data_IF_956106955643
#
_entry.id   IF_956106955643
#
_cell.length_a   1.000
_cell.length_b   1.000
_cell.length_c   1.000
_cell.angle_alpha   90.00
_cell.angle_beta   90.00
_cell.angle_gamma   90.00
#
_symmetry.space_group_name_H-M   'P 1'
#
loop_
_entity.id
_entity.type
_entity.pdbx_description
1 polymer ?
#
# COMPACT_ATOMS: atom_id res chain seq x y z
N UNK A 1 26.97 5.69 -24.90
CA UNK A 1 25.85 6.88 -25.48
C UNK A 1 24.60 5.91 -26.33
N UNK A 2 23.31 5.40 -25.27
CA UNK A 2 22.34 4.87 -26.01
C UNK A 2 21.58 4.02 -24.66
N UNK A 3 21.66 4.50 -23.89
CA UNK A 3 20.75 3.89 -23.18
C UNK A 3 19.31 4.24 -22.64
N UNK A 4 18.19 3.06 -23.39
CA UNK A 4 16.93 3.60 -23.71
C UNK A 4 16.27 3.02 -22.13
N UNK A 5 15.20 4.16 -22.39
CA UNK A 5 14.20 4.02 -21.09
C UNK A 5 12.92 2.73 -21.29
N UNK A 6 13.80 1.91 -20.25
CA UNK A 6 13.06 0.47 -20.39
C UNK A 6 12.08 0.11 -18.97
N UNK A 7 12.63 0.84 -18.28
CA UNK A 7 12.05 0.42 -16.75
C UNK A 7 10.69 1.47 -16.66
N UNK A 8 10.45 2.68 -17.42
CA UNK A 8 9.56 2.69 -17.06
C UNK A 8 8.00 2.77 -17.31
N UNK A 9 7.74 1.44 -18.44
CA UNK A 9 6.68 1.06 -18.82
C UNK A 9 6.07 -0.04 -17.59
N UNK A 10 6.82 -0.58 -16.76
CA UNK A 10 6.58 -1.89 -16.08
C UNK A 10 5.65 -1.37 -14.36
N UNK A 11 6.00 -0.27 -14.40
CA UNK A 11 5.42 0.55 -13.10
C UNK A 11 4.41 0.85 -13.02
N UNK A 12 3.63 1.52 -14.59
CA UNK A 12 2.53 2.40 -14.85
C UNK A 12 2.07 0.87 -14.96
N UNK A 13 2.40 -0.66 -15.63
CA UNK A 13 1.51 -1.53 -15.22
C UNK A 13 0.75 -2.19 -14.26
N UNK A 14 1.65 -2.06 -13.03
CA UNK A 14 1.22 -2.48 -11.68
C UNK A 14 0.27 -1.64 -11.12
N UNK A 15 0.64 -0.23 -11.29
CA UNK A 15 0.46 1.02 -10.81
C UNK A 15 -1.15 1.48 -11.48
N UNK A 16 -1.62 0.65 -12.84
CA UNK A 16 -2.73 0.44 -13.63
C UNK A 16 -2.98 -0.72 -12.82
N UNK A 17 -2.79 -2.19 -12.85
CA UNK A 17 -3.84 -2.73 -12.13
C UNK A 17 -4.12 -2.85 -10.37
N UNK A 18 -3.47 -1.99 -9.75
CA UNK A 18 -4.03 -1.85 -8.44
C UNK A 18 -4.89 -0.59 -8.90
N UNK A 19 -4.77 0.89 -9.35
CA UNK A 19 -5.63 1.39 -9.41
C UNK A 19 -7.20 1.24 -10.24
N UNK A 20 -6.78 0.45 -11.45
CA UNK A 20 -8.15 0.29 -11.88
C UNK A 20 -9.01 -1.17 -11.26
N UNK A 21 -8.29 -2.02 -9.99
CA UNK A 21 -9.17 -2.42 -9.07
C UNK A 21 -9.91 -1.51 -8.19
N UNK A 22 -9.91 -0.11 -8.18
CA UNK A 22 -10.47 0.23 -6.81
C UNK A 22 -11.32 1.36 -7.10
N UNK A 23 -11.91 1.62 -8.71
CA UNK A 23 -13.01 2.62 -9.07
C UNK A 23 -14.86 2.11 -8.30
N UNK A 24 -14.87 2.64 -7.61
CA UNK A 24 -16.13 2.35 -7.28
C UNK A 24 -17.11 2.53 -8.47
N UNK A 25 -17.34 2.25 -9.39
CA UNK A 25 -18.18 1.75 -10.54
C UNK A 25 -17.79 0.98 -11.82
N UNK A 26 -16.40 0.14 -10.88
CA UNK A 26 -15.84 -0.91 -11.56
C UNK A 26 -16.17 -2.46 -11.81
N UNK A 27 -17.43 -2.64 -10.48
CA UNK A 27 -17.52 -4.29 -10.73
C UNK A 27 -17.87 -4.82 -11.92
N UNK A 28 -18.73 -4.38 -12.60
CA UNK A 28 -18.87 -4.65 -13.54
C UNK A 28 -17.69 -5.16 -15.26
N UNK A 29 -16.82 -4.53 -14.69
CA UNK A 29 -15.65 -4.07 -15.54
C UNK A 29 -14.11 -5.35 -15.54
N UNK A 30 -14.55 -5.98 -13.90
CA UNK A 30 -13.69 -7.08 -13.45
C UNK A 30 -14.06 -8.50 -14.20
N UNK A 31 -15.09 -8.84 -15.01
CA UNK A 31 -15.02 -9.99 -16.05
C UNK A 31 -14.12 -10.40 -17.10
N UNK A 32 -13.28 -8.99 -17.21
CA UNK A 32 -12.00 -9.73 -18.11
C UNK A 32 -11.03 -9.00 -17.73
N UNK A 33 -10.71 -9.36 -16.16
CA UNK A 33 -8.73 -9.42 -15.46
C UNK A 33 -9.01 -11.07 -15.25
N UNK A 34 -8.15 -11.76 -16.32
CA UNK A 34 -7.24 -13.27 -16.49
C UNK A 34 -6.09 -13.21 -15.13
N UNK A 35 -6.74 -14.37 -14.48
CA UNK A 35 -6.02 -14.63 -13.60
C UNK A 35 -4.51 -14.97 -13.70
N UNK A 36 -4.20 -15.08 -14.97
CA UNK A 36 -2.92 -15.32 -15.36
C UNK A 36 -1.60 -14.10 -14.88
N UNK A 37 -2.17 -13.07 -14.26
CA UNK A 37 -1.36 -11.26 -13.95
C UNK A 37 -0.94 -11.71 -13.26
N UNK A 38 -1.54 -12.58 -11.89
CA UNK A 38 -1.88 -12.66 -10.08
C UNK A 38 -0.97 -14.27 -10.29
N UNK A 39 -1.22 -15.12 -10.91
CA UNK A 39 -1.06 -16.33 -10.36
C UNK A 39 1.00 -16.51 -10.81
N UNK A 40 1.18 -15.40 -11.56
CA UNK A 40 2.55 -15.34 -10.92
C UNK A 40 3.72 -14.90 -10.21
N UNK A 41 3.36 -14.46 -9.11
CA UNK A 41 3.34 -13.97 -7.97
C UNK A 41 3.60 -15.35 -7.18
N UNK A 42 2.71 -16.45 -7.37
CA UNK A 42 2.93 -17.76 -6.31
C UNK A 42 3.65 -18.68 -7.19
N UNK A 43 4.90 -19.00 -7.16
CA UNK A 43 5.99 -20.17 -7.44
C UNK A 43 5.22 -20.86 -8.62
N UNK A 44 5.74 -20.72 -9.82
CA UNK A 44 5.42 -21.96 -10.57
C UNK A 44 6.21 -23.21 -10.10
N UNK A 45 5.30 -23.86 -9.29
CA UNK A 45 5.87 -25.26 -8.91
C UNK A 45 4.89 -26.12 -9.97
N UNK A 46 6.45 -26.91 -10.86
CA UNK A 46 5.30 -27.45 -12.27
C UNK A 46 4.39 -28.30 -12.37
N UNK A 47 4.10 -27.84 -13.64
CA UNK A 47 3.08 -29.07 -13.76
C UNK A 47 2.41 -30.17 -13.40
N UNK A 48 1.94 -29.51 -12.08
CA UNK A 48 0.73 -30.09 -11.98
C UNK A 48 -0.63 -29.49 -11.99
N UNK A 49 -1.35 -30.49 -13.20
CA UNK A 49 -2.82 -30.13 -13.72
C UNK A 49 -3.24 -29.31 -12.86
N UNK A 50 -3.58 -28.27 -13.47
CA UNK A 50 -4.45 -27.20 -12.23
C UNK A 50 -5.50 -28.13 -12.61
N UNK A 51 -5.79 -28.04 -10.99
CA UNK A 51 -7.15 -28.74 -10.73
C UNK A 51 -7.58 -27.09 -10.36
N UNK A 52 -8.53 -27.34 -11.68
CA UNK A 52 -9.48 -26.42 -11.93
C UNK A 52 -10.57 -26.20 -10.06
N UNK A 53 -10.71 -24.76 -10.64
CA UNK A 53 -11.31 -24.45 -9.17
C UNK A 53 -12.44 -24.91 -9.00
N UNK A 54 -12.33 -26.01 -8.22
CA UNK A 54 -13.43 -27.17 -7.64
C UNK A 54 -14.19 -26.38 -6.52
N UNK A 55 -15.23 -26.05 -7.06
CA UNK A 55 -16.18 -25.45 -5.75
C UNK A 55 -16.42 -27.17 -4.97
N UNK A 56 -16.26 -26.79 -3.63
CA UNK A 56 -16.35 -28.07 -2.79
C UNK A 56 -14.85 -28.94 -2.22
N UNK A 57 -13.40 -28.21 -2.51
CA UNK A 57 -12.70 -28.70 -1.91
C UNK A 57 -11.85 -28.25 -0.70
N UNK A 58 -12.56 -27.65 -0.38
CA UNK A 58 -12.25 -26.86 1.40
C UNK A 58 -11.40 -25.85 0.88
N UNK A 59 -10.92 -25.68 -0.04
CA UNK A 59 -10.07 -24.17 -0.02
C UNK A 59 -10.57 -23.18 -1.10
N UNK A 60 -10.88 -22.25 -0.59
CA UNK A 60 -11.77 -20.99 -1.01
C UNK A 60 -10.85 -20.34 -1.93
N UNK A 61 -10.97 -20.46 -3.73
CA UNK A 61 -10.81 -19.78 -4.40
C UNK A 61 -11.27 -17.76 -4.36
N UNK A 62 -10.60 -17.12 -3.70
CA UNK A 62 -11.33 -16.26 -3.87
C UNK A 62 -11.72 -14.93 -5.77
N UNK A 63 -11.03 -15.79 -6.72
CA UNK A 63 -11.49 -15.32 -7.95
C UNK A 63 -12.85 -16.07 -8.22
N UNK A 64 -12.95 -16.89 -8.04
CA UNK A 64 -14.15 -18.07 -8.53
C UNK A 64 -15.84 -17.82 -7.11
N UNK A 65 -15.10 -18.42 -5.97
CA UNK A 65 -15.87 -18.68 -4.92
C UNK A 65 -16.06 -17.45 -3.62
N UNK A 66 -16.50 -17.64 -3.13
CA UNK A 66 -16.92 -16.51 -1.67
C UNK A 66 -16.68 -17.03 -0.74
N UNK A 67 -16.68 -18.52 -0.65
CA UNK A 67 -16.76 -19.94 0.38
C UNK A 67 -16.35 -21.00 -0.26
N UNK A 68 -15.68 -21.85 0.59
CA UNK A 68 -15.42 -23.20 0.34
C UNK A 68 -15.50 -24.29 1.65
N UNK A 69 -16.83 -25.09 1.59
CA UNK A 69 -16.52 -25.81 3.16
C UNK A 69 -16.48 -27.14 2.94
N UNK A 70 -16.03 -27.05 1.38
CA UNK A 70 -15.32 -28.39 1.29
C UNK A 70 -17.07 -29.59 0.49
N UNK A 71 -17.08 -30.42 1.27
CA UNK A 71 -18.68 -31.96 1.09
C UNK A 71 -19.65 -31.09 1.61
N UNK A 72 -19.74 -30.16 2.20
CA UNK A 72 -20.73 -29.81 3.37
C UNK A 72 -21.22 -28.49 2.21
N UNK A 73 -20.83 -28.63 1.16
CA UNK A 73 -21.22 -27.08 0.68
C UNK A 73 -22.75 -27.12 -0.03
N UNK A 74 -23.56 -26.81 0.52
CA UNK A 74 -25.01 -26.89 0.47
C UNK A 74 -26.08 -27.91 0.77
N UNK A 75 -25.02 -28.53 2.63
CA UNK A 75 -25.61 -28.86 3.24
C UNK A 75 -26.49 -27.72 4.29
N UNK A 76 -27.80 -28.24 4.79
CA UNK A 76 -28.41 -27.30 5.55
C UNK A 76 -28.12 -25.90 6.38
N UNK A 77 -27.00 -27.02 7.16
CA UNK A 77 -26.41 -26.25 7.97
C UNK A 77 -24.97 -25.67 7.75
N UNK A 78 -24.95 -25.47 6.55
CA UNK A 78 -23.38 -24.97 5.66
C UNK A 78 -24.09 -23.04 5.74
N UNK A 79 -22.24 -22.59 5.73
CA UNK A 79 -22.40 -21.28 5.45
C UNK A 79 -22.87 -21.08 4.12
N UNK A 80 -21.92 -22.49 3.29
CA UNK A 80 -21.52 -22.24 2.07
C UNK A 80 -22.76 -22.79 1.16
N UNK A 81 -23.26 -22.13 -0.01
CA UNK A 81 -24.42 -22.79 -1.30
C UNK A 81 -23.82 -23.65 -1.83
N UNK A 82 -24.13 -24.77 -2.52
CA UNK A 82 -23.36 -25.98 -3.46
C UNK A 82 -22.77 -25.23 -4.55
N UNK A 83 -22.48 -23.41 -4.93
CA UNK A 83 -22.20 -23.21 -5.89
C UNK A 83 -20.65 -21.95 -4.96
N UNK A 84 -20.29 -22.65 -4.18
CA UNK A 84 -19.64 -21.45 -3.78
C UNK A 84 -19.34 -20.42 -3.21
N UNK A 85 -21.32 -19.96 -3.01
CA UNK A 85 -21.31 -18.43 -2.71
C UNK A 85 -21.98 -19.05 -1.13
N UNK A 86 -21.58 -17.75 -0.51
CA UNK A 86 -22.16 -17.54 1.07
C UNK A 86 -24.08 -17.85 0.77
N UNK A 87 -24.60 -18.74 1.58
CA UNK A 87 -26.06 -18.09 1.90
C UNK A 87 -26.90 -17.28 2.06
N UNK A 88 -27.96 -16.82 1.82
CA UNK A 88 -28.14 -15.12 2.63
C UNK A 88 -28.55 -15.28 3.73
N UNK A 89 -28.36 -15.82 4.63
CA UNK A 89 -28.85 -15.98 5.96
C UNK A 89 -26.89 -15.33 6.78
N UNK A 90 -26.12 -15.42 5.96
CA UNK A 90 -24.77 -15.04 6.47
C UNK A 90 -24.33 -13.98 5.79
N UNK A 91 -24.97 -13.18 4.86
CA UNK A 91 -24.87 -11.81 4.29
C UNK A 91 -25.74 -10.72 4.95
N UNK A 92 -24.98 -10.24 5.53
CA UNK A 92 -25.66 -9.01 6.38
C UNK A 92 -24.98 -7.88 5.72
N UNK A 93 -26.00 -7.68 4.82
CA UNK A 93 -25.85 -7.15 3.77
C UNK A 93 -26.04 -5.41 4.09
N UNK A 94 -26.06 -5.22 5.68
CA UNK A 94 -26.78 -3.62 5.79
C UNK A 94 -25.87 -3.51 7.04
N UNK A 95 -25.55 -2.12 7.72
CA UNK A 95 -24.43 -1.46 8.40
C UNK A 95 -24.63 -2.82 9.75
N UNK A 96 -23.98 -2.95 10.30
CA UNK A 96 -23.55 -4.07 11.58
C UNK A 96 -23.46 -2.69 12.78
N UNK A 97 -24.24 -2.22 13.14
CA UNK A 97 -24.05 -1.29 14.12
C UNK A 97 -24.38 -2.37 15.49
N UNK A 98 -23.46 -2.23 16.64
CA UNK A 98 -22.52 -3.02 17.57
C UNK A 98 -22.34 -2.03 18.58
N UNK A 99 -23.40 -1.74 19.43
CA UNK A 99 -24.03 -1.12 20.57
C UNK A 99 -23.62 -1.62 22.09
N UNK A 100 -23.91 -3.21 21.48
CA UNK A 100 -23.31 -3.91 23.02
C UNK A 100 -23.33 -5.08 22.91
N UNK A 101 -23.08 -6.26 24.06
CA UNK A 101 -22.48 -7.16 23.78
C UNK A 101 -23.58 -8.24 23.45
N UNK A 102 -24.91 -7.98 23.32
CA UNK A 102 -25.90 -8.73 23.01
C UNK A 102 -26.18 -8.57 21.12
N UNK A 103 -26.01 -7.33 20.37
CA UNK A 103 -25.30 -7.14 19.11
C UNK A 103 -24.20 -7.50 18.82
N UNK A 104 -23.57 -7.73 19.07
CA UNK A 104 -22.17 -8.17 18.91
C UNK A 104 -22.68 -9.82 18.87
N UNK A 105 -23.45 -10.52 19.33
CA UNK A 105 -23.69 -11.53 19.69
C UNK A 105 -24.43 -12.13 18.25
N UNK A 106 -25.30 -11.40 18.26
CA UNK A 106 -26.57 -11.63 17.11
C UNK A 106 -25.63 -11.57 15.53
N UNK A 107 -24.54 -10.72 15.63
CA UNK A 107 -23.70 -10.49 14.62
C UNK A 107 -22.42 -11.80 14.07
N UNK A 108 -22.40 -12.01 14.95
CA UNK A 108 -21.54 -13.53 14.77
C UNK A 108 -21.59 -14.80 13.88
N UNK A 109 -22.64 -14.81 13.26
CA UNK A 109 -22.95 -15.06 12.08
C UNK A 109 -22.52 -14.98 10.62
N UNK A 110 -22.83 -13.29 10.63
CA UNK A 110 -22.32 -12.75 9.62
C UNK A 110 -20.80 -13.07 8.81
N UNK A 111 -20.69 -13.30 8.04
CA UNK A 111 -19.56 -13.45 6.52
C UNK A 111 -19.21 -12.21 6.03
N UNK A 112 -19.93 -11.75 5.69
CA UNK A 112 -20.01 -9.88 4.98
C UNK A 112 -21.01 -9.11 5.88
N UNK A 113 -20.20 -7.73 5.56
CA UNK A 113 -20.93 -6.44 6.19
C UNK A 113 -20.83 -5.45 5.12
N UNK A 114 -21.66 -4.50 5.32
CA UNK A 114 -21.23 -3.42 4.57
C UNK A 114 -20.92 -2.69 4.93
N UNK A 115 -21.34 -1.78 6.37
CA UNK A 115 -20.24 -1.15 7.22
C UNK A 115 -19.96 -1.90 8.50
N UNK A 116 -18.88 -1.40 9.42
CA UNK A 116 -19.27 -2.17 10.92
C UNK A 116 -19.04 -1.25 11.68
N UNK A 117 -19.66 -0.38 12.38
CA UNK A 117 -19.24 0.61 13.14
C UNK A 117 -20.25 0.17 14.75
N UNK A 118 -19.13 0.83 15.78
CA UNK A 118 -19.13 0.54 17.30
C UNK A 118 -19.27 1.60 17.67
N UNK A 119 -20.35 1.86 18.88
CA UNK A 119 -20.73 2.69 19.87
C UNK A 119 -21.16 1.54 21.43
N UNK A 120 -20.29 1.38 21.82
CA UNK A 120 -20.07 0.37 23.11
C UNK A 120 -20.05 1.03 23.85
N UNK A 121 -21.67 0.83 24.99
CA UNK A 121 -21.54 1.27 26.70
C UNK A 121 -20.87 0.73 27.27
N UNK A 122 -20.22 -0.14 27.00
CA UNK A 122 -20.21 -1.32 27.99
C UNK A 122 -18.70 -2.07 27.80
N UNK A 123 -17.83 -2.44 28.38
CA UNK A 123 -16.97 -2.66 28.23
C UNK A 123 -16.80 -4.16 27.83
N UNK A 124 -16.06 -4.00 26.43
CA UNK A 124 -16.24 -5.64 25.44
C UNK A 124 -15.09 -5.85 25.04
N UNK A 125 -14.60 -6.94 24.82
CA UNK A 125 -13.67 -7.69 23.68
C UNK A 125 -14.10 -7.88 22.70
N UNK A 126 -14.14 -7.41 22.10
CA UNK A 126 -14.87 -7.90 20.38
C UNK A 126 -14.25 -8.56 19.69
N UNK A 127 -14.64 -9.78 19.27
CA UNK A 127 -14.59 -10.51 18.58
C UNK A 127 -15.66 -11.17 17.52
N UNK A 128 -15.40 -11.02 16.13
CA UNK A 128 -16.14 -11.01 15.19
C UNK A 128 -15.16 -12.13 14.41
N UNK A 129 -15.58 -13.49 14.59
CA UNK A 129 -14.11 -14.77 14.16
C UNK A 129 -14.59 -15.42 12.48
N UNK A 130 -16.14 -14.62 12.60
CA UNK A 130 -16.62 -15.62 11.44
C UNK A 130 -16.67 -14.37 10.09
N UNK A 131 -16.24 -12.88 10.02
CA UNK A 131 -16.32 -12.13 9.41
C UNK A 131 -15.38 -12.15 8.64
N UNK A 132 -15.52 -11.70 7.17
CA UNK A 132 -14.60 -12.36 6.25
C UNK A 132 -14.20 -11.52 5.21
N UNK A 133 -15.44 -10.72 5.03
CA UNK A 133 -15.20 -9.42 3.67
C UNK A 133 -16.33 -7.82 4.41
N UNK A 134 -15.64 -6.92 4.36
CA UNK A 134 -16.30 -5.78 4.88
C UNK A 134 -16.39 -4.41 3.66
N UNK A 135 -17.33 -4.53 3.05
CA UNK A 135 -17.67 -3.56 1.71
C UNK A 135 -17.72 -2.19 1.62
N UNK A 136 -17.52 -1.52 2.86
CA UNK A 136 -17.13 -0.23 3.48
C UNK A 136 -16.59 -0.12 4.50
N UNK A 137 -16.63 0.20 5.69
CA UNK A 137 -16.20 0.81 6.73
C UNK A 137 -15.82 -0.04 7.91
N UNK A 138 -14.88 -0.37 8.57
CA UNK A 138 -14.58 -0.75 9.93
C UNK A 138 -14.34 0.65 10.92
N UNK A 139 -15.15 0.98 11.74
CA UNK A 139 -14.89 2.28 12.04
C UNK A 139 -15.52 2.33 13.40
N UNK A 140 -14.93 3.38 14.68
CA UNK A 140 -15.87 3.56 15.77
C UNK A 140 -16.85 4.67 15.59
N UNK A 141 -17.76 4.75 16.21
CA UNK A 141 -18.82 5.90 16.16
C UNK A 141 -18.67 7.45 16.31
N UNK A 142 -17.82 8.74 15.10
CA UNK A 142 -17.49 9.46 15.95
C UNK A 142 -18.68 10.35 16.86
N UNK A 143 -17.95 11.12 17.68
CA UNK A 143 -18.69 11.23 18.99
C UNK A 143 -19.58 10.82 19.84
N UNK A 144 -19.39 9.51 19.83
CA UNK A 144 -19.68 8.24 20.74
C UNK A 144 -18.96 7.91 21.67
N UNK A 145 -19.71 6.97 22.83
CA UNK A 145 -18.83 6.33 23.55
C UNK A 145 -18.24 4.93 23.18
N UNK A 146 -17.09 4.64 22.90
CA UNK A 146 -16.90 3.05 22.68
C UNK A 146 -16.04 2.82 23.32
N UNK A 147 -16.59 2.00 24.57
CA UNK A 147 -16.03 1.20 25.46
C UNK A 147 -15.14 -0.39 25.20
N UNK A 148 -14.97 -0.57 23.99
CA UNK A 148 -14.03 -1.38 23.63
C UNK A 148 -12.97 -1.93 24.05
N UNK A 149 -12.52 -2.81 24.66
CA UNK A 149 -11.02 -3.08 25.29
C UNK A 149 -9.92 -3.53 23.90
N UNK A 150 -10.16 -4.77 23.32
CA UNK A 150 -9.55 -5.15 22.30
C UNK A 150 -10.63 -5.38 20.94
N UNK A 151 -9.79 -5.51 19.98
CA UNK A 151 -10.82 -5.68 18.41
C UNK A 151 -10.18 -6.94 17.86
N UNK A 152 -10.33 -8.11 17.58
CA UNK A 152 -10.00 -9.11 16.77
C UNK A 152 -11.05 -9.51 15.69
N UNK A 153 -10.44 -9.41 14.63
CA UNK A 153 -11.24 -9.75 13.20
C UNK A 153 -10.04 -10.86 12.55
N UNK A 154 -9.99 -12.54 12.91
CA UNK A 154 -9.08 -13.53 12.41
C UNK A 154 -9.60 -13.85 11.18
N UNK A 155 -10.82 -13.60 10.70
CA UNK A 155 -10.74 -14.35 9.21
C UNK A 155 -11.25 -13.19 8.21
N UNK A 156 -10.79 -11.74 8.96
CA UNK A 156 -11.34 -10.48 7.78
C UNK A 156 -9.98 -10.76 6.78
N UNK A 157 -10.28 -10.83 5.64
CA UNK A 157 -9.42 -10.78 4.32
C UNK A 157 -9.86 -9.58 3.70
N UNK A 158 -10.52 -9.06 3.63
CA UNK A 158 -10.37 -7.67 2.94
C UNK A 158 -11.90 -6.46 3.76
N UNK A 159 -11.41 -5.24 3.73
CA UNK A 159 -12.39 -4.48 3.85
C UNK A 159 -11.91 -3.37 2.58
N UNK A 160 -13.27 -2.50 1.65
CA UNK A 160 -13.20 -2.45 0.57
C UNK A 160 -12.20 -0.43 0.86
N UNK A 161 -13.19 -0.04 1.89
CA UNK A 161 -12.65 1.22 1.87
C UNK A 161 -11.53 1.38 3.50
N UNK A 162 -12.30 1.84 4.30
CA UNK A 162 -11.70 2.17 5.25
C UNK A 162 -11.90 2.04 7.24
N UNK A 163 -10.40 1.11 7.26
CA UNK A 163 -10.27 0.88 8.96
C UNK A 163 -10.35 2.35 9.53
N UNK A 164 -11.35 3.03 10.21
CA UNK A 164 -10.81 4.46 11.41
C UNK A 164 -11.23 3.88 12.38
N UNK A 165 -10.50 4.16 13.36
CA UNK A 165 -10.53 4.24 14.83
C UNK A 165 -10.13 5.77 15.41
N UNK A 166 -10.67 6.47 15.43
CA UNK A 166 -10.89 8.35 15.61
C UNK A 166 -11.33 8.86 16.85
N UNK A 167 -10.42 8.22 17.77
CA UNK A 167 -10.52 8.93 19.28
C UNK A 167 -11.97 8.44 20.33
N UNK A 168 -12.97 7.61 19.77
CA UNK A 168 -13.78 7.17 20.41
C UNK A 168 -13.78 6.26 21.33
N UNK A 169 -13.02 5.48 20.47
CA UNK A 169 -12.65 4.21 21.42
C UNK A 169 -11.08 4.39 22.08
N UNK A 170 -11.29 5.08 24.15
CA UNK A 170 -10.29 5.45 24.56
C UNK A 170 -9.87 4.73 25.52
N UNK A 171 -10.75 3.44 25.09
CA UNK A 171 -10.35 2.17 26.16
C UNK A 171 -9.65 1.19 25.28
N UNK A 172 -9.64 1.05 24.01
CA UNK A 172 -8.78 0.56 23.02
C UNK A 172 -7.46 -0.22 23.55
N UNK A 173 -6.99 -1.32 23.56
CA UNK A 173 -5.99 -1.39 24.01
C UNK A 173 -5.15 -2.45 22.40
N UNK A 174 -5.85 -3.24 21.92
CA UNK A 174 -5.25 -3.81 21.00
C UNK A 174 -6.16 -3.78 19.55
N UNK A 175 -5.55 -4.29 18.30
CA UNK A 175 -6.43 -4.88 17.12
C UNK A 175 -5.36 -6.04 16.86
N UNK A 176 -6.38 -6.61 16.27
CA UNK A 176 -5.80 -7.67 15.28
C UNK A 176 -6.46 -8.16 14.24
N UNK A 177 -5.91 -7.99 13.11
CA UNK A 177 -6.44 -8.67 11.68
C UNK A 177 -5.41 -9.70 10.97
N UNK A 178 -5.38 -10.67 11.63
CA UNK A 178 -4.10 -11.34 11.10
C UNK A 178 -4.29 -12.36 9.75
N UNK A 179 -5.65 -12.03 9.20
CA UNK A 179 -5.94 -12.44 7.87
C UNK A 179 -6.02 -11.43 7.06
N UNK A 180 -6.20 -10.50 7.32
CA UNK A 180 -6.12 -9.04 6.33
C UNK A 180 -5.61 -9.02 5.39
N UNK A 181 -5.56 -8.99 4.27
CA UNK A 181 -4.86 -8.76 2.53
C UNK A 181 -5.02 -7.99 2.18
N UNK A 182 -6.00 -6.93 2.09
CA UNK A 182 -6.63 -5.59 1.49
C UNK A 182 -6.95 -4.42 2.19
N UNK A 183 -6.78 -3.67 2.12
CA UNK A 183 -7.86 -2.08 2.61
C UNK A 183 -7.16 -1.11 1.65
N UNK A 184 -8.38 -0.24 1.91
CA UNK A 184 -8.41 1.22 0.90
C UNK A 184 -7.44 1.85 2.18
N UNK A 185 -7.87 2.44 2.82
CA UNK A 185 -7.41 3.38 3.89
C UNK A 185 -6.89 2.60 5.53
N UNK A 186 -6.09 2.97 6.42
CA UNK A 186 -5.93 2.89 7.68
C UNK A 186 -5.77 4.29 8.43
N UNK A 187 -6.73 4.55 9.21
CA UNK A 187 -6.50 6.02 10.05
C UNK A 187 -6.81 5.57 11.51
N UNK A 188 -5.89 5.42 12.53
CA UNK A 188 -5.93 5.14 13.78
C UNK A 188 -5.50 6.38 14.60
N UNK A 189 -6.39 6.73 15.39
CA UNK A 189 -5.70 8.76 15.50
C UNK A 189 -6.03 8.81 17.08
N UNK A 190 -5.43 9.21 17.76
CA UNK A 190 -5.75 9.85 19.30
C UNK A 190 -6.07 8.95 20.30
N UNK A 191 -6.19 7.76 19.87
CA UNK A 191 -6.43 6.33 20.79
C UNK A 191 -5.43 6.35 22.09
N UNK A 192 -5.33 7.05 23.19
CA UNK A 192 -4.62 6.92 24.53
C UNK A 192 -4.37 5.85 25.01
N UNK A 193 -4.79 5.06 24.65
CA UNK A 193 -4.51 3.80 25.59
C UNK A 193 -3.75 2.38 24.37
N UNK A 194 -3.95 3.06 23.48
CA UNK A 194 -3.75 1.95 21.94
C UNK A 194 -2.39 1.48 22.36
N UNK A 195 -2.09 0.47 22.35
CA UNK A 195 -0.72 -0.35 23.17
C UNK A 195 0.00 -1.27 21.55
N UNK A 196 -1.20 -1.63 21.00
CA UNK A 196 -1.04 -2.69 19.88
C UNK A 196 -1.59 -2.54 18.56
N UNK A 197 -1.06 -2.65 17.29
CA UNK A 197 -1.92 -3.08 15.70
C UNK A 197 -1.01 -3.78 15.22
N UNK A 198 -2.24 -5.29 14.89
CA UNK A 198 -1.69 -6.59 14.09
C UNK A 198 -2.50 -6.41 12.38
N UNK A 199 -1.50 -6.26 11.54
CA UNK A 199 -1.92 -6.72 10.52
C UNK A 199 -0.92 -8.09 9.82
N UNK A 200 -0.22 -8.94 9.94
CA UNK A 200 0.59 -9.64 9.75
C UNK A 200 0.98 -10.26 8.43
N UNK A 201 -0.24 -9.80 7.61
CA UNK A 201 -0.43 -10.70 6.24
C UNK A 201 -1.26 -9.65 5.76
N UNK A 202 -1.42 -8.29 6.03
CA UNK A 202 -1.87 -7.02 4.76
C UNK A 202 -0.48 -6.95 3.87
N UNK A 203 -1.03 -6.97 2.71
CA UNK A 203 -0.13 -6.85 1.84
C UNK A 203 -0.36 -5.49 0.74
N UNK A 204 -1.10 -4.74 0.69
CA UNK A 204 -1.82 -3.72 0.15
C UNK A 204 -2.35 -3.16 0.58
N UNK A 205 -2.04 -1.42 0.72
CA UNK A 205 -3.11 -0.50 1.30
C UNK A 205 -3.20 0.46 0.39
N UNK A 206 -4.22 0.72 -0.89
CA UNK A 206 -4.10 1.67 -2.14
C UNK A 206 -4.63 2.98 -1.49
N UNK A 207 -4.26 3.39 -0.08
CA UNK A 207 -4.70 5.16 0.22
C UNK A 207 -3.14 5.04 1.46
N UNK A 208 -3.82 5.84 2.51
CA UNK A 208 -2.91 6.11 3.73
C UNK A 208 -3.11 5.06 4.81
N UNK A 209 -1.70 4.50 5.41
CA UNK A 209 -1.54 4.20 6.52
C UNK A 209 -1.62 5.33 7.53
N UNK A 210 -2.34 5.63 8.23
CA UNK A 210 -2.12 6.89 9.84
C UNK A 210 -2.05 6.30 10.80
N UNK A 211 -0.98 6.14 11.68
CA UNK A 211 -0.81 6.16 12.81
C UNK A 211 -0.71 7.60 14.03
N UNK A 212 -1.79 7.81 14.14
CA UNK A 212 -1.84 9.42 14.84
C UNK A 212 -2.01 9.48 16.28
N UNK A 213 -1.18 10.59 17.40
CA UNK A 213 -1.65 11.14 18.88
C UNK A 213 -1.77 9.93 19.49
N UNK A 214 -0.81 8.47 19.58
CA UNK A 214 -0.93 7.21 20.19
C UNK A 214 -0.25 7.45 21.57
N UNK A 215 -0.27 7.90 22.83
CA UNK A 215 1.01 8.12 23.64
C UNK A 215 1.57 6.82 24.24
N UNK A 216 0.72 5.39 24.03
CA UNK A 216 1.09 4.28 24.44
C UNK A 216 1.48 3.54 23.59
N UNK A 217 1.48 3.47 22.41
CA UNK A 217 1.35 2.71 20.92
C UNK A 217 3.18 2.35 21.37
N UNK A 218 3.26 1.12 20.97
CA UNK A 218 4.57 0.59 21.35
C UNK A 218 4.81 -0.53 20.13
N UNK A 219 3.59 -0.79 19.78
CA UNK A 219 4.58 -2.38 18.54
C UNK A 219 2.81 -2.55 17.88
N UNK A 220 3.51 -2.49 16.49
CA UNK A 220 2.38 -2.94 15.36
C UNK A 220 3.32 -3.98 14.34
N UNK A 221 2.38 -4.60 13.78
CA UNK A 221 2.90 -5.72 13.23
C UNK A 221 2.24 -5.55 11.26
N UNK A 222 3.12 -5.02 10.75
CA UNK A 222 3.21 -5.03 9.21
C UNK A 222 4.67 -5.47 8.06
N UNK A 223 4.32 -6.73 8.72
CA UNK A 223 5.65 -7.46 8.22
C UNK A 223 5.14 -7.97 6.76
N UNK A 224 3.80 -7.87 5.99
CA UNK A 224 3.82 -8.00 4.78
C UNK A 224 3.30 -7.13 3.80
N UNK A 225 3.41 -6.06 4.56
CA UNK A 225 3.03 -4.86 3.64
C UNK A 225 3.95 -4.60 2.40
N UNK A 226 3.88 -4.55 1.57
CA UNK A 226 4.30 -4.06 0.10
C UNK A 226 4.14 -3.36 -0.77
N UNK A 227 2.89 -2.54 -0.77
CA UNK A 227 2.24 -1.56 -1.10
C UNK A 227 1.49 -1.11 -0.19
N UNK A 228 1.69 0.81 -0.31
CA UNK A 228 1.27 2.18 0.03
C UNK A 228 0.99 2.89 -0.68
N UNK A 229 0.11 3.09 -1.62
CA UNK A 229 -0.10 4.27 -2.95
C UNK A 229 0.12 5.56 -2.57
N UNK A 230 -0.44 5.64 -1.76
CA UNK A 230 -0.26 7.04 -1.38
C UNK A 230 0.37 7.60 0.01
N UNK A 231 0.43 7.81 1.68
CA UNK A 231 1.04 7.99 2.22
C UNK A 231 0.95 7.05 3.79
N UNK A 232 2.40 6.84 3.52
CA UNK A 232 2.83 6.37 5.34
C UNK A 232 3.13 7.02 6.10
N UNK A 233 2.28 7.26 7.31
CA UNK A 233 2.22 8.42 8.40
C UNK A 233 2.41 7.79 9.88
N UNK A 234 3.45 8.24 10.16
CA UNK A 234 3.52 7.94 11.86
C UNK A 234 3.84 9.49 12.67
N UNK A 235 2.74 10.20 13.12
CA UNK A 235 2.38 11.04 13.85
C UNK A 235 2.13 10.78 15.45
N UNK A 236 3.63 11.27 16.49
CA UNK A 236 3.17 11.46 17.81
C UNK A 236 3.16 10.19 18.35
N UNK A 237 3.99 9.04 18.08
CA UNK A 237 4.25 7.70 18.55
C UNK A 237 5.69 7.86 19.44
N UNK A 238 5.23 8.67 20.81
CA UNK A 238 6.51 8.84 21.56
C UNK A 238 6.65 7.33 22.45
N UNK A 239 6.20 6.08 22.87
CA UNK A 239 6.45 4.91 23.15
C UNK A 239 6.93 3.83 21.84
N UNK A 240 6.67 4.48 20.83
CA UNK A 240 7.53 3.60 19.66
C UNK A 240 8.84 4.28 19.78
N UNK A 241 9.83 2.91 19.75
CA UNK A 241 11.22 3.23 20.51
C UNK A 241 12.15 1.90 19.51
N UNK A 242 13.06 2.70 19.25
CA UNK A 242 14.29 1.35 18.95
C UNK A 242 14.14 1.50 16.99
N UNK A 243 14.03 0.58 16.89
CA UNK A 243 13.71 -0.30 15.23
C UNK A 243 12.19 0.07 14.50
N UNK A 244 12.11 0.60 13.86
CA UNK A 244 11.00 0.87 12.52
C UNK A 244 11.21 -0.31 11.53
N UNK A 245 10.68 -1.28 11.26
CA UNK A 245 10.79 -2.43 10.36
C UNK A 245 9.75 -2.49 9.37
N UNK A 246 9.83 -2.51 7.74
CA UNK A 246 8.81 -2.67 7.27
C UNK A 246 9.21 -3.63 5.89
N UNK A 247 9.75 -4.90 6.27
CA UNK A 247 10.56 -5.61 5.76
C UNK A 247 9.99 -6.06 4.35
N UNK A 248 8.64 -6.05 4.15
CA UNK A 248 8.59 -6.13 2.65
C UNK A 248 8.01 -5.19 1.76
N UNK A 249 7.71 -3.71 2.36
CA UNK A 249 7.65 -2.41 2.08
C UNK A 249 8.37 -2.55 0.81
N UNK A 250 7.93 -2.68 -0.81
CA UNK A 250 8.07 -2.90 -2.03
C UNK A 250 8.30 -1.08 -2.38
N UNK A 251 6.98 -0.47 -1.74
CA UNK A 251 6.41 0.46 -2.88
C UNK A 251 5.89 1.62 -1.39
N UNK A 252 6.23 2.68 -1.94
CA UNK A 252 5.19 3.88 -0.69
C UNK A 252 5.31 4.96 -1.85
N UNK A 253 4.13 5.99 -1.78
CA UNK A 253 3.75 7.35 -2.17
C UNK A 253 4.86 8.11 -1.21
N UNK A 254 4.42 8.61 -0.07
CA UNK A 254 5.18 9.70 0.76
C UNK A 254 5.24 8.84 1.95
N UNK A 255 6.46 8.71 2.55
CA UNK A 255 6.82 8.20 3.69
C UNK A 255 7.18 9.30 4.93
N UNK A 256 6.52 9.24 5.81
CA UNK A 256 5.99 10.51 7.17
C UNK A 256 6.25 10.23 8.59
N UNK A 257 7.65 10.11 9.17
CA UNK A 257 7.54 10.29 10.67
C UNK A 257 7.21 11.43 11.28
N UNK A 258 6.91 11.86 12.35
CA UNK A 258 6.43 13.20 12.78
C UNK A 258 6.62 12.77 14.18
N UNK A 259 7.50 13.44 14.91
CA UNK A 259 7.40 13.19 16.42
C UNK A 259 8.30 12.28 17.33
N UNK A 260 8.31 11.13 16.34
CA UNK A 260 8.62 10.06 16.51
C UNK A 260 10.25 9.91 17.53
N UNK A 261 10.20 10.59 18.63
CA UNK A 261 11.52 10.80 19.31
C UNK A 261 11.91 9.55 19.83
N UNK A 262 11.70 8.28 19.81
CA UNK A 262 12.04 7.30 19.95
C UNK A 262 12.88 6.21 18.73
N UNK A 263 12.64 7.00 17.42
CA UNK A 263 12.67 6.11 16.96
C UNK A 263 14.05 5.89 16.43
N UNK A 264 14.96 4.94 16.56
CA UNK A 264 16.35 4.92 15.90
C UNK A 264 16.50 4.55 14.79
N UNK A 265 16.02 3.42 14.33
CA UNK A 265 16.57 2.84 12.83
C UNK A 265 14.89 2.45 12.23
N UNK A 266 15.02 3.08 11.04
CA UNK A 266 14.17 2.73 9.71
C UNK A 266 14.70 1.70 9.29
N UNK A 267 14.15 0.81 8.97
CA UNK A 267 14.27 -0.68 7.77
C UNK A 267 13.32 -0.87 6.85
N UNK A 268 14.15 -0.88 5.58
CA UNK A 268 13.12 -0.96 4.67
C UNK A 268 13.91 -1.84 3.39
N UNK A 269 14.68 -2.79 3.99
CA UNK A 269 15.49 -3.47 2.75
C UNK A 269 14.92 -4.28 1.65
N UNK A 270 13.73 -4.00 1.32
CA UNK A 270 13.56 -4.39 -0.28
C UNK A 270 12.70 -2.40 -0.61
N UNK A 271 12.04 -2.10 -0.05
CA UNK A 271 11.66 -0.83 -0.74
C UNK A 271 12.52 -0.51 -2.19
N UNK A 272 11.86 -0.81 -3.12
CA UNK A 272 12.89 0.24 -4.18
C UNK A 272 12.29 1.53 -4.90
N UNK A 273 10.45 2.07 -4.44
CA UNK A 273 9.94 3.68 -5.31
C UNK A 273 9.31 3.99 -3.65
N UNK A 274 9.88 5.04 -3.56
CA UNK A 274 9.50 6.05 -2.73
C UNK A 274 9.45 7.39 -3.59
N UNK A 275 8.23 8.31 -2.99
CA UNK A 275 8.61 9.36 -3.92
C UNK A 275 8.42 10.40 -3.38
N UNK A 276 8.04 10.49 -1.80
CA UNK A 276 9.22 12.05 -0.64
C UNK A 276 8.81 11.04 0.73
N UNK A 277 9.88 11.80 1.24
CA UNK A 277 10.61 10.90 2.52
C UNK A 277 10.68 12.43 3.34
N UNK A 278 9.38 12.46 4.60
CA UNK A 278 9.74 13.95 5.50
C UNK A 278 10.00 12.73 6.78
N UNK A 279 10.96 13.52 7.75
CA UNK A 279 11.20 13.33 8.76
C UNK A 279 11.32 14.37 9.91
N UNK A 280 10.40 14.59 10.54
CA UNK A 280 10.02 15.65 11.23
C UNK A 280 10.38 15.48 13.06
N UNK A 281 11.24 16.32 13.65
CA UNK A 281 11.12 16.16 15.20
C UNK A 281 11.86 14.30 15.63
N UNK A 282 12.89 14.00 14.77
CA UNK A 282 12.94 12.12 15.19
C UNK A 282 14.40 12.35 15.54
N UNK A 283 14.82 13.19 17.18
CA UNK A 283 16.00 13.49 17.52
C UNK A 283 17.15 12.02 18.07
N UNK A 284 16.23 10.79 18.23
CA UNK A 284 16.82 9.33 18.04
C UNK A 284 17.45 8.85 16.86
N UNK A 285 16.97 9.64 16.21
CA UNK A 285 17.19 8.55 14.45
C UNK A 285 18.87 8.63 14.14
N UNK A 286 19.24 7.39 14.34
CA UNK A 286 21.09 6.96 13.62
C UNK A 286 20.94 6.50 12.57
N UNK A 287 19.69 5.55 11.97
CA UNK A 287 20.01 4.72 10.42
C UNK A 287 18.77 4.81 10.00
N UNK A 288 18.95 4.73 8.49
CA UNK A 288 17.72 4.42 7.66
C UNK A 288 18.27 3.45 6.65
N UNK A 289 17.91 2.34 6.23
CA UNK A 289 18.62 1.42 5.60
C UNK A 289 17.29 1.16 4.18
N UNK A 290 17.65 1.34 2.99
CA UNK A 290 16.74 1.25 2.01
C UNK A 290 18.00 0.64 0.48
N UNK A 291 18.46 -0.56 0.86
CA UNK A 291 19.46 -0.65 0.23
C UNK A 291 19.19 -1.04 -1.09
N UNK A 292 17.64 -1.04 -1.66
CA UNK A 292 17.33 -1.61 -3.51
C UNK A 292 16.46 -0.25 -3.46
N UNK A 293 16.47 0.73 -2.96
CA UNK A 293 16.06 2.19 -3.18
C UNK A 293 16.56 2.29 -4.73
N UNK A 294 15.51 3.08 -5.83
CA UNK A 294 15.93 3.16 -6.95
C UNK A 294 14.75 4.72 -6.85
N UNK A 295 15.19 5.55 -7.96
CA UNK A 295 14.55 7.16 -8.04
C UNK A 295 13.72 6.78 -9.27
N UNK A 296 12.73 7.22 -9.06
CA UNK A 296 11.54 6.94 -10.24
C UNK A 296 11.29 8.14 -11.01
N UNK A 297 12.41 9.35 -10.88
CA UNK A 297 12.86 9.95 -11.72
C UNK A 297 12.33 11.37 -11.55
N UNK A 298 11.48 11.83 -10.54
CA UNK A 298 11.41 13.16 -9.70
C UNK A 298 12.35 13.51 -8.89
N UNK A 299 12.32 14.51 -8.73
CA UNK A 299 12.74 15.29 -8.12
C UNK A 299 12.67 15.15 -6.44
N UNK A 300 13.17 13.86 -5.21
CA UNK A 300 13.51 14.26 -4.60
C UNK A 300 12.94 15.09 -3.92
N UNK A 301 12.13 15.39 -2.72
CA UNK A 301 11.47 16.28 -1.85
C UNK A 301 11.54 15.91 0.02
N UNK A 302 12.76 15.37 -0.15
CA UNK A 302 13.27 14.78 1.40
C UNK A 302 13.10 16.13 2.69
N UNK A 303 12.67 16.20 3.26
CA UNK A 303 12.95 16.59 4.51
C UNK A 303 13.47 16.22 5.68
N UNK A 304 14.29 16.55 6.62
CA UNK A 304 14.49 15.88 7.51
C UNK A 304 14.40 17.42 8.85
N UNK A 305 13.79 17.67 9.92
CA UNK A 305 13.32 18.82 10.83
C UNK A 305 14.50 18.11 12.35
N UNK A 306 15.20 18.85 12.60
CA UNK A 306 16.00 18.65 13.70
C UNK A 306 17.37 18.62 13.76
N UNK A 307 18.20 18.32 14.91
CA UNK A 307 19.59 18.54 14.78
C UNK A 307 19.62 16.71 14.61
N UNK A 308 19.47 16.35 13.57
CA UNK A 308 19.79 14.71 13.50
C UNK A 308 20.48 14.30 12.34
N UNK A 309 21.49 13.65 12.69
CA UNK A 309 22.54 12.79 11.55
C UNK A 309 22.59 11.77 11.14
N UNK A 310 22.00 11.28 10.40
CA UNK A 310 21.54 9.70 10.37
C UNK A 310 22.91 9.20 9.16
N UNK A 311 22.68 8.04 8.92
CA UNK A 311 23.58 7.52 7.87
C UNK A 311 22.16 7.10 7.56
N UNK A 312 22.09 7.29 6.00
CA UNK A 312 21.33 6.58 4.79
C UNK A 312 21.97 5.54 3.62
N UNK A 313 21.46 4.19 4.61
CA UNK A 313 22.07 3.37 3.42
C UNK A 313 21.22 2.92 2.21
N UNK A 314 21.89 3.38 1.35
CA UNK A 314 21.16 3.48 -0.51
C UNK A 314 22.10 2.93 -1.56
N UNK A 315 22.05 0.83 -1.10
CA UNK A 315 23.01 0.80 -1.90
C UNK A 315 22.51 0.59 -3.18
N UNK A 316 21.66 0.45 -3.58
CA UNK A 316 21.48 0.67 -5.20
C UNK A 316 21.38 2.29 -5.77
N UNK A 317 21.37 3.36 -5.21
CA UNK A 317 21.55 4.71 -5.74
C UNK A 317 23.00 4.76 -6.20
N UNK A 318 22.78 5.23 -7.31
CA UNK A 318 24.64 5.66 -7.60
C UNK A 318 24.98 6.89 -6.89
N UNK A 319 26.48 6.64 -7.10
CA UNK A 319 27.05 7.80 -6.50
C UNK A 319 26.84 9.53 -6.84
N UNK A 320 26.19 9.52 -8.30
CA UNK A 320 26.09 10.68 -8.53
C UNK A 320 24.44 11.10 -8.43
N UNK A 321 23.29 10.21 -8.15
CA UNK A 321 22.01 10.77 -7.46
C UNK A 321 22.45 11.03 -5.97
N UNK A 322 23.44 10.12 -5.21
CA UNK A 322 23.81 10.40 -3.95
C UNK A 322 24.14 11.74 -3.19
N UNK A 323 24.90 12.34 -4.29
CA UNK A 323 25.37 13.28 -4.02
C UNK A 323 24.10 14.71 -4.72
N UNK A 324 23.36 14.63 -4.99
CA UNK A 324 22.07 15.21 -5.57
C UNK A 324 21.57 15.49 -4.17
N UNK A 325 21.27 14.17 -3.38
CA UNK A 325 20.76 13.91 -1.96
C UNK A 325 21.42 15.29 -1.33
N UNK A 326 22.94 15.14 -0.94
CA UNK A 326 23.05 16.09 0.23
C UNK A 326 23.00 17.46 0.29
N UNK A 327 23.25 17.85 -1.27
CA UNK A 327 23.39 19.34 -1.30
C UNK A 327 21.40 20.23 -1.08
N UNK A 328 20.22 19.32 -1.83
CA UNK A 328 19.35 19.34 -2.12
C UNK A 328 18.21 19.21 -0.73
N UNK A 329 18.45 18.04 -0.13
CA UNK A 329 17.67 17.42 0.83
C UNK A 329 17.95 17.36 2.24
N UNK A 330 17.39 18.41 2.87
CA UNK A 330 17.43 18.82 4.23
C UNK A 330 18.96 18.32 5.09
N UNK A 331 19.86 18.40 4.66
CA UNK A 331 21.40 18.53 5.83
C UNK A 331 21.69 19.75 5.04
N UNK A 332 20.93 20.67 5.04
CA UNK A 332 21.51 22.18 5.00
C UNK A 332 21.23 22.96 6.19
N UNK A 333 20.33 22.93 7.10
CA UNK A 333 20.73 23.68 8.07
C UNK A 333 20.86 23.26 9.41
N UNK A 334 22.63 22.73 9.62
CA UNK A 334 22.65 21.87 10.61
C UNK A 334 23.14 20.15 10.34
N UNK A 335 22.10 19.27 10.30
CA UNK A 335 22.18 18.59 9.95
C UNK A 335 22.86 17.50 9.22
N UNK A 336 24.23 16.93 9.50
CA UNK A 336 25.03 15.90 9.03
C UNK A 336 24.71 14.63 8.74
N UNK A 337 23.59 14.26 7.52
CA UNK A 337 23.03 13.38 7.30
C UNK A 337 24.67 12.87 6.75
N UNK A 338 24.87 11.08 6.85
CA UNK A 338 26.11 10.66 5.73
C UNK A 338 25.31 10.02 4.61
N UNK A 339 25.70 9.98 3.51
CA UNK A 339 25.03 8.68 2.71
C UNK A 339 26.22 7.66 2.12
N UNK A 340 25.39 6.64 2.40
CA UNK A 340 26.42 5.00 1.88
C UNK A 340 25.68 4.65 1.16
N UNK A 341 26.44 4.76 -0.63
CA UNK A 341 25.70 4.60 -1.33
C UNK A 341 26.37 3.12 -2.03
N UNK A 342 26.29 2.73 -2.93
CA UNK A 342 26.63 1.63 -3.74
C UNK A 342 28.05 1.00 -3.89
N UNK A 343 28.83 2.26 -3.70
CA UNK A 343 29.95 2.30 -3.92
C UNK A 343 31.39 2.19 -2.40
N UNK A 344 30.21 2.18 -1.59
CA UNK A 344 31.02 2.23 -0.11
C UNK A 344 31.34 1.18 0.63
N UNK A 345 32.15 0.36 1.71
CA UNK A 345 32.32 -0.60 2.08
C UNK A 345 31.12 -1.56 2.82
N UNK A 346 30.10 -0.58 3.20
CA UNK A 346 29.27 -1.08 3.69
C UNK A 346 28.30 -1.85 2.65
N UNK A 347 27.80 -1.23 1.37
CA UNK A 347 27.01 -1.94 0.44
C UNK A 347 28.31 -2.80 -0.35
N UNK A 348 29.16 -2.74 -0.20
CA UNK A 348 30.73 -3.76 -1.04
C UNK A 348 29.92 -5.49 -0.05
N UNK A 349 29.77 -4.99 1.39
CA UNK A 349 29.82 -6.61 2.03
C UNK A 349 28.29 -7.03 1.74
N UNK A 350 27.85 -6.18 2.03
CA UNK A 350 25.92 -6.88 1.39
C UNK A 350 25.83 -7.37 0.27
N UNK A 351 26.93 -6.86 -0.61
CA UNK A 351 26.51 -7.58 -1.93
C UNK A 351 27.81 -8.89 -2.25
N UNK A 352 28.38 -9.19 -1.29
CA UNK A 352 29.28 -10.46 -1.16
C UNK A 352 28.41 -11.34 -0.36
N UNK A 353 27.81 -10.67 1.32
CA UNK A 353 26.75 -11.91 1.84
C UNK A 353 25.37 -12.51 0.42
N UNK A 354 24.95 -12.05 -0.13
CA UNK A 354 24.16 -12.42 -1.56
C UNK A 354 24.67 -13.48 -2.20
N UNK A 355 26.05 -13.42 -2.57
CA UNK A 355 27.01 -14.11 -3.76
C UNK A 355 27.61 -15.34 -2.93
N UNK A 356 27.60 -15.14 -1.74
CA UNK A 356 28.52 -16.29 -0.87
C UNK A 356 27.37 -17.57 -0.41
N UNK A 357 26.10 -16.95 -0.18
CA UNK A 357 25.25 -17.48 -0.06
C UNK A 357 24.11 -17.94 -1.33
N UNK A 358 24.78 -19.19 -1.74
CA UNK A 358 23.84 -19.75 -2.92
C UNK A 358 22.97 -20.71 -1.66
N UNK A 359 22.76 -20.23 -0.77
CA UNK A 359 21.46 -20.69 -0.13
C UNK A 359 20.14 -20.31 -1.18
N UNK A 360 19.55 -21.45 -1.40
CA UNK A 360 18.18 -21.67 -2.26
C UNK A 360 17.28 -21.23 -1.68
N UNK A 361 17.23 -19.63 -1.05
CA UNK A 361 16.21 -18.75 -0.62
C UNK A 361 14.56 -18.86 -1.70
N UNK A 362 14.18 -20.09 -1.32
CA UNK A 362 12.87 -20.28 -1.93
C UNK A 362 11.93 -18.93 -1.60
N UNK A 363 12.26 -17.88 -1.58
CA UNK A 363 11.57 -16.25 -1.38
C UNK A 363 11.40 -16.32 -2.81
N UNK A 364 10.57 -16.94 -3.40
CA UNK A 364 9.84 -15.85 -4.63
C UNK A 364 10.11 -14.58 -4.84
N UNK A 365 11.26 -14.71 -5.81
CA UNK A 365 11.29 -13.08 -6.30
C UNK A 365 10.48 -13.17 -7.23
N UNK A 366 9.26 -12.58 -6.65
CA UNK A 366 8.09 -11.79 -7.50
C UNK A 366 8.47 -11.44 -8.85
N UNK A 367 9.43 -11.05 -9.40
CA UNK A 367 9.78 -10.07 -10.39
C UNK A 367 10.66 -11.09 -11.36
N UNK A 368 11.30 -12.46 -10.76
CA UNK A 368 12.04 -13.23 -11.78
C UNK A 368 11.10 -14.10 -12.55
N UNK A 369 9.67 -13.76 -12.38
CA UNK A 369 8.84 -14.61 -13.44
C UNK A 369 8.66 -13.40 -14.34
N UNK A 370 8.71 -12.53 -13.71
CA UNK A 370 7.80 -11.36 -14.90
C UNK A 370 8.63 -10.80 -16.10
N UNK A 371 10.15 -10.98 -15.66
CA UNK A 371 11.47 -11.09 -16.64
C UNK A 371 11.33 -11.99 -18.02
N UNK A 372 10.08 -12.65 -18.27
CA UNK A 372 10.23 -13.12 -19.32
C UNK A 372 8.75 -13.24 -20.47
N UNK A 373 8.25 -11.92 -20.33
CA UNK A 373 7.17 -11.54 -21.21
C UNK A 373 7.81 -11.49 -22.67
N UNK A 374 7.65 -12.22 -23.71
CA UNK A 374 7.70 -11.63 -25.00
C UNK A 374 7.69 -10.58 -25.56
N UNK A 375 8.89 -9.88 -26.55
CA UNK A 375 8.64 -8.70 -26.45
C UNK A 375 7.15 -8.54 -27.66
N UNK A 376 6.51 -7.71 -27.40
CA UNK A 376 5.44 -7.04 -28.22
C UNK A 376 5.49 -6.54 -29.40
N UNK A 377 6.41 -7.52 -30.40
CA UNK A 377 6.84 -6.90 -31.53
C UNK A 377 5.54 -7.50 -32.70
N UNK A 378 4.34 -6.94 -32.38
CA UNK A 378 3.16 -7.82 -33.13
C UNK A 378 2.32 -6.46 -33.82
N UNK A 379 1.67 -6.64 -35.01
CA UNK A 379 1.25 -5.84 -35.52
C UNK A 379 -0.15 -5.13 -35.47
N UNK A 380 -0.27 -4.14 -35.10
CA UNK A 380 -1.84 -3.60 -34.84
C UNK A 380 -2.45 -3.05 -35.73
N UNK A 381 -2.28 -3.66 -37.34
CA UNK A 381 -2.72 -2.64 -38.52
C UNK A 381 -4.11 -3.31 -38.24
N UNK A 382 -5.66 -3.09 -37.52
CA UNK A 382 -6.54 -3.35 -38.27
C UNK A 382 -7.61 -4.19 -37.27
N UNK A 383 -8.08 -4.08 -36.34
CA UNK A 383 -9.41 -3.69 -35.94
C UNK A 383 -9.35 -2.69 -34.88
N UNK A 384 -10.45 -1.90 -35.32
CA UNK A 384 -11.69 -2.18 -35.26
C UNK A 384 -12.50 -1.41 -34.04
N UNK A 385 -13.16 0.29 -34.17
CA UNK A 385 -13.07 1.02 -33.71
C UNK A 385 -14.05 0.30 -32.19
N UNK A 386 -13.57 0.97 -30.75
CA UNK A 386 -14.37 0.91 -29.79
C UNK A 386 -13.27 0.80 -28.56
N UNK A 387 -11.94 1.07 -28.20
CA UNK A 387 -11.55 0.99 -26.49
C UNK A 387 -11.19 2.41 -26.21
N UNK A 388 -10.64 3.01 -26.89
CA UNK A 388 -9.89 4.50 -26.65
C UNK A 388 -10.72 5.46 -26.84
N UNK A 389 -11.63 6.23 -26.42
CA UNK A 389 -11.81 7.43 -26.74
C UNK A 389 -11.71 8.44 -25.38
N UNK A 390 -10.59 8.48 -24.84
CA UNK A 390 -9.87 9.46 -23.86
C UNK A 390 -9.84 10.79 -24.36
N UNK A 391 -11.23 11.31 -24.27
CA UNK A 391 -11.31 12.40 -24.14
C UNK A 391 -10.38 13.64 -23.16
N UNK A 392 -9.88 14.19 -24.17
CA UNK A 392 -8.75 15.32 -23.37
C UNK A 392 -9.33 16.71 -23.31
N UNK A 393 -10.33 17.22 -23.15
CA UNK A 393 -10.72 18.57 -23.49
C UNK A 393 -11.05 19.05 -21.88
N UNK A 394 -10.47 18.75 -20.81
CA UNK A 394 -10.27 19.21 -19.94
C UNK A 394 -9.54 20.45 -19.11
N UNK A 395 -8.33 20.12 -20.00
CA UNK A 395 -7.58 21.42 -20.17
C UNK A 395 -7.47 22.51 -20.50
N UNK A 396 -8.33 23.90 -20.39
CA UNK A 396 -8.27 25.06 -21.28
C UNK A 396 -9.84 25.76 -21.69
N UNK A 397 -9.85 26.60 -20.37
CA UNK A 397 -11.12 27.24 -20.36
C UNK A 397 -10.74 28.94 -20.10
N UNK A 398 -9.90 29.41 -20.55
CA UNK A 398 -9.61 30.89 -20.59
C UNK A 398 -10.79 31.35 -21.92
N UNK A 399 -11.27 32.47 -21.10
CA UNK A 399 -12.19 33.39 -21.84
C UNK A 399 -12.33 33.47 -23.24
N UNK A 400 -13.75 33.35 -24.13
CA UNK A 400 -13.78 34.36 -25.29
C UNK A 400 -13.83 35.44 -24.91
N UNK A 401 -13.74 36.46 -25.60
CA UNK A 401 -14.04 37.48 -26.01
C UNK A 401 -13.66 37.83 -27.37
N UNK A 402 -14.52 38.64 -28.30
CA UNK A 402 -14.68 39.11 -29.69
C UNK A 402 -13.63 40.13 -30.08
N UNK A 403 -13.62 39.74 -31.07
CA UNK A 403 -13.13 40.86 -32.14
C UNK A 403 -11.81 41.12 -33.10
N UNK A 404 -12.40 41.21 -34.11
CA UNK A 404 -11.37 41.76 -35.51
C UNK A 404 -10.38 41.31 -36.07
N UNK A 405 -10.36 41.09 -37.28
CA UNK A 405 -9.78 40.77 -38.77
C UNK A 405 -8.35 41.92 -38.85
N UNK A 406 -7.47 41.13 -38.73
CA UNK A 406 -5.74 42.23 -39.37
C UNK A 406 -5.49 40.84 -40.43
N UNK A 407 -4.94 41.35 -41.55
CA UNK A 407 -4.12 40.43 -42.66
C UNK A 407 -3.13 41.17 -42.70
N UNK A 408 -1.41 40.17 -41.89
CA UNK A 408 -0.59 40.71 -42.66
C UNK A 408 0.37 39.17 -42.81
N UNK A 409 1.43 39.66 -44.06
CA UNK A 409 2.24 38.68 -44.87
C UNK A 409 3.53 38.12 -44.47
N UNK A 410 3.69 36.73 -44.56
CA UNK A 410 4.74 36.45 -44.91
C UNK A 410 6.25 36.23 -43.95
N UNK A 411 6.34 35.18 -43.73
CA UNK A 411 8.17 35.53 -43.09
C UNK A 411 8.22 34.36 -42.46
N UNK A 412 9.25 33.45 -43.27
CA UNK A 412 10.51 32.25 -42.88
C UNK A 412 11.24 32.27 -41.42
N UNK A 413 10.51 31.32 -40.76
CA UNK A 413 11.22 31.05 -39.56
C UNK A 413 12.50 30.20 -39.32
N UNK A 414 13.58 30.81 -39.97
CA UNK A 414 14.94 30.36 -39.36
C UNK A 414 14.89 30.78 -37.69
N UNK A 415 15.41 29.69 -36.88
CA UNK A 415 16.12 30.07 -35.63
C UNK A 415 15.55 29.87 -34.07
N UNK A 416 15.26 28.61 -33.57
CA UNK A 416 15.10 28.85 -31.58
C UNK A 416 15.98 29.38 -31.18
N UNK A 417 15.68 30.16 -30.27
CA UNK A 417 16.88 30.60 -29.63
C UNK A 417 17.41 30.02 -28.51
N UNK A 418 18.58 30.06 -28.11
CA UNK A 418 19.46 29.23 -27.42
C UNK A 418 19.28 29.89 -25.82
N UNK A 419 18.80 28.70 -24.86
CA UNK A 419 18.69 29.77 -23.52
C UNK A 419 19.79 29.69 -22.32
N UNK A 420 21.01 30.32 -22.72
CA UNK A 420 21.97 30.71 -21.26
C UNK A 420 22.53 31.72 -21.95
N UNK A 421 23.03 32.81 -21.43
CA UNK A 421 24.43 33.81 -21.30
C UNK A 421 25.67 33.24 -20.90
N UNK A 422 26.46 33.19 -21.37
CA UNK A 422 28.04 32.50 -21.06
C UNK A 422 28.55 33.90 -19.91
N UNK A 423 28.88 32.97 -18.65
CA UNK A 423 29.41 34.21 -17.55
C UNK A 423 30.68 34.77 -18.38
N UNK A 424 31.02 35.98 -18.06
CA UNK A 424 32.60 36.37 -17.97
C UNK A 424 32.80 36.44 -16.13
#
# INVERSE_FOLDING_TARGET
MGGTSFTCCWTVLLLVAAHAAFSPGSLDKFKGLSPDTFTGLFGKDGDKKTAGNVCGDGVTDLQTEECDAGAENGAPDSFCAANCTFVPEVRCDEDLFINNATTLESFQNCRTAFNVVFELDDTINVVMPNLVYVLGDVEDKSGGTNLMRSLSMPNLIFVNDLIDFSGASEELLSMDFPSLLYVEEIEINGLPKLQSANFPKLISVSDNVEFENMPNFSSFNLDSLQFCDDEFRFNNLPELKGELSLPSLFHVGDFNIKDGTGVETVLLPVLNSLDDLNLDSVPALKRIRAPKLTFSGGLLSWSFDGDVNPVLELCSVPIIEARVIIPQVACADGAKCTVESATSSVCKEESKKTKSGKEDVKGGNLFEGLAKFPSLDGDWGKAGDGLLDLDFDVLGKFGKATGEKEKEKGGKHDNCPNPYPALQ
#
